data_IF_586523450894
#
_entry.id   IF_586523450894
#
_cell.length_a   1.000
_cell.length_b   1.000
_cell.length_c   1.000
_cell.angle_alpha   90.00
_cell.angle_beta   90.00
_cell.angle_gamma   90.00
#
_symmetry.space_group_name_H-M   'P 1'
#
loop_
_entity.id
_entity.type
_entity.pdbx_description
1 polymer ?
#
# COMPACT_ATOMS: atom_id res chain seq x y z
N UNK A 1 -5.46 -19.83 5.49
CA UNK A 1 -5.85 -19.00 4.88
C UNK A 1 -5.01 -17.19 5.10
N UNK A 2 -4.33 -16.85 3.52
CA UNK A 2 -3.84 -15.98 3.14
C UNK A 2 -4.70 -14.83 3.83
N UNK A 3 -5.17 -13.82 4.72
CA UNK A 3 -5.87 -12.72 4.77
C UNK A 3 -4.65 -11.69 4.04
N UNK A 4 -5.88 -11.23 3.30
CA UNK A 4 -5.75 -9.98 2.32
C UNK A 4 -4.85 -8.61 2.86
N UNK A 5 -4.12 -8.24 3.10
CA UNK A 5 -3.38 -6.52 3.91
C UNK A 5 -3.82 -5.15 2.92
N UNK A 6 -3.85 -5.56 1.88
CA UNK A 6 -4.66 -4.39 1.07
C UNK A 6 -5.67 -4.52 -0.05
N UNK A 7 -5.94 -3.62 -0.61
CA UNK A 7 -6.35 -3.46 -2.08
C UNK A 7 -6.17 -2.40 -2.97
N UNK A 8 -5.65 -3.30 -4.06
CA UNK A 8 -5.48 -2.27 -5.31
C UNK A 8 -6.82 -2.27 -6.54
N UNK A 9 -7.13 -0.69 -6.58
CA UNK A 9 -9.03 -0.81 -6.38
C UNK A 9 -8.27 -1.47 -8.47
N UNK A 10 -7.84 -1.02 -9.30
CA UNK A 10 -7.30 -0.85 -10.68
C UNK A 10 -6.08 -1.35 -11.04
N UNK A 11 -5.50 -2.16 -12.29
CA UNK A 11 -4.20 -2.42 -12.21
C UNK A 11 -3.23 -1.00 -12.49
N UNK A 12 -3.95 0.36 -12.59
CA UNK A 12 -3.18 1.00 -13.54
C UNK A 12 -3.42 2.36 -11.93
N UNK A 13 -3.49 1.84 -11.00
CA UNK A 13 -3.35 2.77 -9.68
C UNK A 13 -2.10 2.63 -9.19
N UNK A 14 -1.44 3.90 -8.72
CA UNK A 14 -0.51 3.83 -7.72
C UNK A 14 -0.36 3.76 -6.64
N UNK A 15 -1.87 3.35 -6.30
CA UNK A 15 -1.61 3.48 -4.60
C UNK A 15 -2.61 1.82 -4.15
N UNK A 16 -2.64 1.30 -3.32
CA UNK A 16 -3.52 0.70 -2.47
C UNK A 16 -3.95 1.11 -1.50
N UNK A 17 -5.14 0.76 -0.72
CA UNK A 17 -5.62 0.85 0.23
C UNK A 17 -5.61 -0.50 1.17
N UNK A 18 -5.41 -0.19 2.46
CA UNK A 18 -4.90 -0.80 3.62
C UNK A 18 -6.10 -1.49 4.51
N UNK A 19 -6.62 -2.70 4.61
CA UNK A 19 -7.68 -3.76 4.68
C UNK A 19 -7.85 -3.56 6.34
N UNK A 20 -6.71 -3.26 6.96
CA UNK A 20 -6.49 -3.75 8.24
C UNK A 20 -5.48 -2.36 8.75
N UNK A 21 -5.19 -2.11 9.79
CA UNK A 21 -3.16 -1.75 10.16
C UNK A 21 -2.51 -2.45 10.06
N UNK A 22 -1.29 -2.09 9.07
CA UNK A 22 -0.41 -2.45 8.93
C UNK A 22 0.42 -1.62 9.43
N UNK A 23 1.49 -2.87 10.15
CA UNK A 23 2.91 -2.07 10.86
C UNK A 23 4.03 -2.04 10.02
N UNK A 24 4.60 -0.94 10.28
CA UNK A 24 6.41 -1.15 9.57
C UNK A 24 6.78 -2.19 8.95
N UNK A 25 7.69 -2.18 7.94
CA UNK A 25 8.02 -3.50 7.26
C UNK A 25 7.31 -4.41 7.15
N UNK A 26 5.87 -4.39 6.59
CA UNK A 26 5.36 -5.38 6.33
C UNK A 26 5.69 -5.54 4.75
N UNK A 27 5.72 -6.09 4.29
CA UNK A 27 5.52 -7.19 2.56
C UNK A 27 4.30 -7.08 2.70
N UNK A 28 3.49 -6.01 1.86
CA UNK A 28 1.93 -5.97 1.31
C UNK A 28 1.96 -6.32 -0.23
N UNK A 29 2.79 -6.90 -0.90
CA UNK A 29 2.90 -7.33 -1.89
C UNK A 29 4.40 -7.27 -2.63
N UNK A 30 4.69 -8.39 -3.19
CA UNK A 30 6.01 -9.06 -3.85
C UNK A 30 7.13 -7.54 -4.12
N UNK A 31 7.71 -7.40 -3.05
CA UNK A 31 9.38 -6.05 -3.16
C UNK A 31 8.56 -4.47 -3.14
N UNK A 32 6.95 -5.09 -1.83
CA UNK A 32 6.66 -3.32 -1.55
C UNK A 32 6.60 -3.95 0.00
N UNK A 33 7.14 -3.01 0.55
CA UNK A 33 7.08 -3.29 2.13
C UNK A 33 7.28 -1.89 2.71
N UNK A 34 6.22 -1.73 3.21
CA UNK A 34 5.73 -0.72 4.38
C UNK A 34 6.83 -0.13 5.04
N UNK A 35 7.37 1.35 4.93
CA UNK A 35 8.13 2.21 5.50
C UNK A 35 8.08 2.88 7.07
N UNK A 36 6.36 2.44 7.17
CA UNK A 36 5.64 3.24 8.10
C UNK A 36 4.39 2.54 8.60
N UNK A 37 3.97 2.47 9.88
CA UNK A 37 2.69 2.07 9.89
C UNK A 37 1.49 2.78 9.28
N UNK A 38 0.98 1.96 8.48
CA UNK A 38 -0.51 2.28 7.96
C UNK A 38 -1.43 1.85 8.28
N UNK A 39 -2.35 2.94 8.75
CA UNK A 39 -3.55 2.62 9.75
C UNK A 39 -4.64 1.96 8.48
N UNK A 40 -5.45 1.22 8.69
CA UNK A 40 -6.69 0.89 7.90
C UNK A 40 -7.17 1.91 7.09
N UNK A 41 -7.62 1.66 5.83
CA UNK A 41 -8.48 2.61 5.16
C UNK A 41 -7.18 4.01 4.29
N UNK A 42 -6.37 3.85 5.19
CA UNK A 42 -5.17 4.52 4.03
C UNK A 42 -4.49 4.09 3.04
N UNK A 43 -4.34 5.21 2.47
CA UNK A 43 -3.49 4.79 0.49
C UNK A 43 -2.00 4.06 1.28
N UNK A 44 -1.15 3.32 0.23
CA UNK A 44 0.38 3.05 0.50
C UNK A 44 0.26 3.19 -1.07
N UNK A 45 1.55 3.72 -1.02
CA UNK A 45 2.22 4.09 -2.37
C UNK A 45 2.80 2.86 -2.74
N UNK A 46 2.36 2.28 -4.12
CA UNK A 46 3.41 1.14 -4.69
C UNK A 46 4.20 1.07 -5.52
N UNK A 47 4.93 2.45 -5.84
CA UNK A 47 6.12 2.71 -6.41
C UNK A 47 6.43 4.47 -5.77
N UNK A 48 7.86 4.56 -6.06
CA UNK A 48 8.44 5.71 -5.53
C UNK A 48 7.71 6.79 -6.65
N UNK A 49 7.71 7.87 -6.26
CA UNK A 49 7.43 8.99 -7.21
C UNK A 49 7.42 10.53 -6.58
N UNK A 50 8.07 11.23 -7.43
CA UNK A 50 8.35 12.70 -7.71
C UNK A 50 7.30 13.86 -6.75
N UNK A 51 7.75 14.64 -6.30
CA UNK A 51 6.59 15.55 -5.72
C UNK A 51 5.98 15.78 -6.57
N UNK A 52 4.66 16.21 -6.28
CA UNK A 52 3.68 16.71 -7.61
C UNK A 52 3.10 15.63 -8.37
N UNK A 53 3.47 14.27 -8.59
CA UNK A 53 3.00 13.09 -9.12
C UNK A 53 1.32 13.07 -8.74
N UNK A 54 0.96 12.74 -9.74
CA UNK A 54 -0.96 12.34 -9.50
C UNK A 54 -1.53 10.86 -8.79
N UNK A 55 -1.66 11.35 -7.58
CA UNK A 55 -2.32 10.30 -6.79
C UNK A 55 -3.47 9.65 -6.91
#
# INVERSE_FOLDING_TARGET
MAQRLCIQITEKDNVAIAIHDIPAGTEIMPGVVTVEDIPQAHKIALTDRPKGSEV
#
